data_IF_973108895906
#
_entry.id   IF_973108895906
#
_cell.length_a   1.000
_cell.length_b   1.000
_cell.length_c   1.000
_cell.angle_alpha   90.00
_cell.angle_beta   90.00
_cell.angle_gamma   90.00
#
_symmetry.space_group_name_H-M   'P 1'
#
loop_
_entity.id
_entity.type
_entity.pdbx_description
1 polymer ?
#
# COMPACT_ATOMS: atom_id res chain seq x y z
N UNK A 1 27.41 -9.07 15.20
CA UNK A 1 26.91 -7.77 15.02
C UNK A 1 28.14 -6.82 15.86
N UNK A 2 29.31 -6.54 15.90
CA UNK A 2 30.04 -5.38 16.49
C UNK A 2 29.52 -3.98 17.00
N UNK A 3 29.88 -3.81 17.99
CA UNK A 3 29.56 -1.60 18.29
C UNK A 3 29.61 -1.33 17.33
N UNK A 4 30.05 -0.78 15.87
CA UNK A 4 30.68 -0.23 14.81
C UNK A 4 29.22 -0.14 14.09
N UNK A 5 29.25 -1.47 13.60
CA UNK A 5 27.89 -2.26 12.67
C UNK A 5 26.81 -1.89 13.22
N UNK A 6 26.33 -1.67 14.75
CA UNK A 6 25.14 -1.29 15.18
C UNK A 6 24.85 0.41 14.67
N UNK A 7 25.86 0.82 15.08
CA UNK A 7 25.97 2.45 14.92
C UNK A 7 26.04 3.28 13.79
N UNK A 8 26.59 2.17 12.88
CA UNK A 8 26.39 2.58 11.51
C UNK A 8 25.05 1.94 10.61
N UNK A 9 24.42 0.84 11.20
CA UNK A 9 22.77 0.32 11.12
C UNK A 9 22.03 1.56 11.40
N UNK A 10 22.39 2.04 12.88
CA UNK A 10 21.25 3.08 13.32
C UNK A 10 21.80 4.65 12.96
N UNK A 11 22.55 4.71 11.97
CA UNK A 11 22.24 5.79 10.96
C UNK A 11 21.90 5.83 9.40
N UNK A 12 22.17 4.70 9.39
CA UNK A 12 20.96 4.13 7.80
C UNK A 12 19.58 3.85 7.89
N UNK A 13 19.25 3.12 8.67
CA UNK A 13 17.99 2.23 9.07
C UNK A 13 16.96 3.53 8.59
N UNK A 14 16.87 4.63 9.92
CA UNK A 14 15.99 5.91 9.96
C UNK A 14 15.77 6.49 8.48
N UNK A 15 16.77 6.49 7.73
CA UNK A 15 16.33 7.21 6.25
C UNK A 15 15.43 6.00 5.65
N UNK A 16 15.85 4.35 5.49
CA UNK A 16 15.56 3.57 4.77
C UNK A 16 13.41 3.74 5.71
N UNK A 17 13.88 4.33 6.37
CA UNK A 17 12.30 3.66 6.98
C UNK A 17 11.15 4.96 6.69
N UNK A 18 12.19 6.08 6.85
CA UNK A 18 11.29 7.09 6.18
C UNK A 18 11.21 7.08 4.72
N UNK A 19 12.19 6.02 3.81
CA UNK A 19 12.01 6.18 2.69
C UNK A 19 10.83 5.30 2.28
N UNK A 20 11.43 4.40 3.17
CA UNK A 20 9.88 3.26 2.92
C UNK A 20 8.41 3.69 3.75
N UNK A 21 8.24 4.70 4.42
CA UNK A 21 7.24 4.92 5.14
C UNK A 21 6.37 6.35 3.71
N UNK A 22 7.56 6.85 3.13
CA UNK A 22 7.51 7.71 2.05
C UNK A 22 6.77 7.24 0.88
N UNK A 23 6.89 5.79 0.45
CA UNK A 23 6.69 4.87 -0.75
C UNK A 23 4.99 4.52 -0.42
N UNK A 24 5.25 3.78 1.15
CA UNK A 24 3.89 3.18 1.62
C UNK A 24 2.35 4.47 1.62
N UNK A 25 2.61 5.50 2.22
CA UNK A 25 1.82 6.44 1.84
C UNK A 25 1.28 7.40 0.75
N UNK A 26 2.51 7.16 -0.48
CA UNK A 26 2.23 7.34 -1.89
C UNK A 26 1.47 6.05 -2.28
N UNK A 27 1.47 5.03 -2.09
CA UNK A 27 1.16 3.62 -2.84
C UNK A 27 -0.57 3.79 -2.19
N UNK A 28 -0.68 4.21 -0.94
CA UNK A 28 -2.43 4.16 -0.28
C UNK A 28 -2.98 5.66 -1.05
N UNK A 29 -2.16 6.82 -1.19
CA UNK A 29 -2.73 7.64 -2.24
C UNK A 29 -3.26 7.06 -3.37
N UNK A 30 -2.51 6.67 -4.17
CA UNK A 30 -2.75 6.07 -5.48
C UNK A 30 -4.25 5.10 -5.37
N UNK A 31 -3.89 4.09 -4.82
CA UNK A 31 -5.02 3.34 -4.49
C UNK A 31 -6.37 3.86 -4.08
N UNK A 32 -6.44 5.13 -3.19
CA UNK A 32 -7.53 5.71 -2.82
C UNK A 32 -8.16 6.34 -4.47
N UNK A 33 -6.83 7.12 -5.13
CA UNK A 33 -7.68 7.76 -6.17
C UNK A 33 -8.22 6.55 -7.54
N UNK A 34 -7.33 5.28 -7.57
CA UNK A 34 -7.78 4.55 -8.60
C UNK A 34 -8.83 4.08 -8.24
N UNK A 35 -9.59 3.99 -6.96
CA UNK A 35 -10.48 3.33 -6.09
C UNK A 35 -11.58 4.59 -6.19
N UNK A 36 -11.34 5.98 -6.85
CA UNK A 36 -12.31 6.98 -6.72
C UNK A 36 -12.51 7.06 -8.30
N UNK A 37 -11.44 6.93 -9.42
CA UNK A 37 -11.57 6.27 -10.89
C UNK A 37 -12.42 5.60 -11.36
N UNK A 38 -13.19 4.21 -10.15
CA UNK A 38 -13.17 3.01 -10.30
C UNK A 38 -15.00 3.62 -10.17
N UNK A 39 -14.87 4.20 -9.02
CA UNK A 39 -16.50 4.34 -8.54
C UNK A 39 -17.25 5.39 -9.73
N UNK A 40 -16.25 7.00 -9.74
CA UNK A 40 -16.37 7.29 -10.69
C UNK A 40 -16.79 7.24 -12.01
N UNK A 41 -16.54 6.05 -13.14
CA UNK A 41 -16.46 5.26 -13.88
C UNK A 41 -17.87 4.42 -13.97
N UNK A 42 -18.36 4.23 -12.76
CA UNK A 42 -19.26 2.88 -12.30
C UNK A 42 -20.86 4.10 -11.98
N UNK A 43 -20.99 5.03 -11.52
CA UNK A 43 -21.93 6.56 -11.73
C UNK A 43 -21.76 6.81 -13.20
N UNK A 44 -20.80 6.91 -13.98
CA UNK A 44 -21.28 7.25 -15.76
C UNK A 44 -22.11 6.16 -16.24
N UNK A 45 -21.85 4.90 -16.29
CA UNK A 45 -22.32 3.87 -16.79
C UNK A 45 -23.90 3.61 -16.07
N UNK A 46 -24.15 3.59 -14.92
CA UNK A 46 -25.22 3.69 -14.23
C UNK A 46 -25.77 4.69 -14.61
N UNK A 47 -25.57 6.20 -15.25
CA UNK A 47 -26.29 7.54 -15.17
C UNK A 47 -26.50 6.81 -17.03
N UNK A 48 -25.69 6.79 -17.84
CA UNK A 48 -25.97 6.03 -19.44
C UNK A 48 -27.30 5.09 -19.13
N UNK A 49 -27.99 4.71 -17.92
CA UNK A 49 -28.65 3.37 -18.23
C UNK A 49 -28.23 2.66 -19.02
N UNK A 50 -26.94 2.42 -18.85
CA UNK A 50 -26.20 0.54 -19.38
C UNK A 50 -26.41 -0.43 -19.08
N UNK A 51 -27.05 0.02 -17.16
CA UNK A 51 -27.19 -1.06 -16.25
C UNK A 51 -28.76 -1.53 -15.88
N UNK A 52 -29.42 -2.15 -16.29
CA UNK A 52 -30.58 -2.48 -15.64
C UNK A 52 -30.94 -3.45 -14.69
N UNK A 53 -29.98 -4.46 -14.79
CA UNK A 53 -30.17 -5.70 -13.82
C UNK A 53 -30.89 -5.56 -12.59
N UNK A 54 -31.85 -6.34 -12.41
CA UNK A 54 -32.84 -6.25 -11.30
C UNK A 54 -31.94 -6.59 -10.13
N UNK A 55 -30.88 -7.78 -10.14
CA UNK A 55 -30.29 -8.18 -9.43
C UNK A 55 -28.99 -7.42 -9.31
N UNK A 56 -27.85 -7.60 -8.16
CA UNK A 56 -26.61 -7.39 -7.93
C UNK A 56 -25.46 -8.34 -9.40
N UNK A 57 -25.84 -9.82 -9.43
CA UNK A 57 -25.18 -10.23 -10.21
C UNK A 57 -25.05 -9.73 -11.42
N UNK A 58 -26.35 -9.50 -12.02
CA UNK A 58 -26.82 -8.92 -13.30
C UNK A 58 -26.26 -7.34 -13.44
N UNK A 59 -26.05 -6.31 -12.61
CA UNK A 59 -25.60 -5.45 -12.76
C UNK A 59 -24.08 -5.49 -12.81
N UNK A 60 -23.36 -6.32 -11.79
CA UNK A 60 -22.04 -6.73 -12.25
C UNK A 60 -21.17 -6.79 -13.22
N UNK A 61 -22.32 -8.19 -14.14
CA UNK A 61 -22.12 -8.39 -15.44
C UNK A 61 -22.44 -7.51 -16.45
N UNK A 62 -22.97 -6.56 -16.27
CA UNK A 62 -23.26 -5.29 -17.20
C UNK A 62 -22.42 -4.15 -17.19
N UNK A 63 -21.87 -4.30 -16.18
CA UNK A 63 -20.78 -3.17 -15.79
C UNK A 63 -19.33 -3.74 -16.26
N UNK A 64 -19.28 -4.81 -15.81
CA UNK A 64 -17.43 -5.32 -16.13
C UNK A 64 -17.31 -4.68 -17.24
N UNK A 65 -17.72 -5.11 -18.67
CA UNK A 65 -17.02 -4.11 -19.65
C UNK A 65 -16.61 -2.91 -19.75
N UNK A 66 -17.10 -2.25 -19.07
CA UNK A 66 -16.91 -1.07 -19.07
C UNK A 66 -15.53 -0.57 -17.46
N UNK A 67 -15.56 -1.26 -16.97
CA UNK A 67 -15.07 -0.77 -15.85
C UNK A 67 -13.85 -1.86 -15.39
N UNK A 68 -14.01 -3.31 -15.90
CA UNK A 68 -12.88 -4.27 -15.79
C UNK A 68 -11.35 -3.77 -16.00
N UNK A 69 -10.79 -3.03 -17.02
CA UNK A 69 -9.48 -2.62 -16.41
C UNK A 69 -9.52 -1.53 -15.62
N UNK A 70 -10.19 -0.70 -14.82
CA UNK A 70 -10.31 -0.39 -13.79
C UNK A 70 -10.30 -1.20 -12.54
N UNK A 71 -10.96 -2.10 -12.55
CA UNK A 71 -10.62 -2.90 -11.11
C UNK A 71 -9.60 -3.60 -11.09
N UNK A 72 -9.18 -3.63 -12.83
CA UNK A 72 -7.64 -4.56 -12.53
C UNK A 72 -6.60 -3.62 -11.74
N UNK A 73 -6.77 -1.90 -12.15
CA UNK A 73 -5.79 -1.67 -12.00
C UNK A 73 -5.73 -1.19 -10.13
N UNK A 74 -6.98 -1.35 -9.86
CA UNK A 74 -7.45 -1.07 -8.64
C UNK A 74 -7.03 -2.54 -7.91
N UNK A 75 -6.89 -3.67 -8.17
CA UNK A 75 -6.58 -4.77 -7.48
C UNK A 75 -4.88 -4.92 -7.65
N UNK A 76 -4.12 -3.99 -8.93
CA UNK A 76 -2.76 -3.99 -8.71
C UNK A 76 -2.45 -3.20 -7.81
N UNK A 77 -2.83 -2.00 -7.75
CA UNK A 77 -2.57 -1.13 -6.38
C UNK A 77 -2.72 -1.79 -4.75
N UNK A 78 -3.48 -2.54 -4.64
CA UNK A 78 -3.94 -3.08 -3.56
C UNK A 78 -2.47 -3.76 -3.15
N UNK A 79 -2.10 -4.80 -4.26
CA UNK A 79 -0.75 -5.55 -4.13
C UNK A 79 0.27 -4.38 -3.74
N UNK A 80 0.35 -3.47 -4.08
CA UNK A 80 1.56 -2.39 -4.29
C UNK A 80 1.13 -2.19 -2.61
N UNK A 81 0.18 -1.92 -2.43
CA UNK A 81 0.23 -1.45 -0.80
C UNK A 81 0.30 -2.15 0.64
N UNK A 82 -0.05 -3.30 -0.12
CA UNK A 82 0.59 -3.95 0.98
C UNK A 82 1.95 -4.70 0.91
N UNK A 83 2.62 -4.85 -0.48
CA UNK A 83 4.47 -4.90 -0.47
C UNK A 83 4.90 -3.68 0.19
N UNK A 84 4.37 -2.27 0.25
CA UNK A 84 5.31 -1.53 0.67
C UNK A 84 5.12 -1.24 2.03
N UNK A 85 3.88 -1.14 2.85
CA UNK A 85 3.73 -2.14 4.05
C UNK A 85 4.12 -2.87 4.59
N UNK A 86 4.58 -4.07 3.80
CA UNK A 86 5.37 -5.18 4.60
C UNK A 86 7.23 -4.22 4.64
N UNK A 87 7.56 -3.73 3.22
CA UNK A 87 8.57 -3.22 3.63
C UNK A 87 8.74 -2.08 4.70
N UNK A 88 7.70 -1.30 5.21
CA UNK A 88 7.73 -0.42 5.97
C UNK A 88 7.62 -1.02 7.13
N UNK A 89 6.92 -1.96 7.69
CA UNK A 89 7.43 -2.08 8.60
C UNK A 89 8.31 -3.46 8.90
N UNK A 90 8.83 -4.42 8.33
CA UNK A 90 10.27 -4.84 8.15
C UNK A 90 11.41 -3.38 8.57
N UNK A 91 11.43 -2.68 7.75
CA UNK A 91 12.48 -1.56 8.59
C UNK A 91 12.29 -0.79 9.99
N UNK A 92 10.45 -0.80 10.26
CA UNK A 92 10.64 -0.08 11.53
C UNK A 92 10.94 -1.14 12.77
N UNK A 93 10.70 -2.78 12.14
CA UNK A 93 10.87 -3.43 12.93
C UNK A 93 12.44 -3.96 13.15
N UNK A 94 13.43 -3.66 12.30
CA UNK A 94 14.48 -3.84 12.15
C UNK A 94 15.24 -2.70 12.81
N UNK A 95 14.68 -0.92 13.02
CA UNK A 95 15.61 0.25 13.79
C UNK A 95 14.69 -0.58 15.18
N UNK A 96 13.67 -0.90 15.83
CA UNK A 96 13.10 -1.23 17.02
C UNK A 96 14.79 -2.14 17.88
N UNK A 97 14.68 -3.33 16.17
CA UNK A 97 15.76 -4.12 17.14
C UNK A 97 16.72 -3.61 17.37
N UNK A 98 17.54 -3.05 16.74
CA UNK A 98 18.96 -2.12 16.91
C UNK A 98 18.65 -0.92 17.76
N UNK A 99 17.75 -0.57 18.22
CA UNK A 99 17.63 0.21 19.30
C UNK A 99 17.61 -0.49 20.84
N UNK A 100 17.12 -1.80 20.58
CA UNK A 100 17.19 -2.76 21.57
C UNK A 100 18.55 -3.07 21.82
N UNK A 101 19.24 -3.48 20.64
CA UNK A 101 20.75 -4.27 20.83
C UNK A 101 21.19 -3.19 21.84
N UNK A 102 21.72 -1.69 21.04
CA UNK A 102 22.14 -0.95 21.27
C UNK A 102 22.02 -0.26 22.94
N UNK A 103 21.25 -0.83 23.70
CA UNK A 103 20.65 -0.47 24.62
C UNK A 103 21.38 -1.17 25.62
N UNK A 104 21.12 -2.84 25.12
CA UNK A 104 21.73 -3.77 26.26
C UNK A 104 23.09 -3.94 26.07
N UNK A 105 24.24 -3.25 24.74
CA UNK A 105 25.62 -2.88 25.12
C UNK A 105 25.94 -2.11 25.50
N UNK A 106 25.20 -0.89 26.26
CA UNK A 106 24.95 0.20 26.97
C UNK A 106 25.39 -0.64 28.18
N UNK A 107 24.46 -1.70 28.61
CA UNK A 107 24.76 -2.00 29.89
C UNK A 107 25.60 -3.11 30.10
N UNK A 108 26.13 -3.64 28.98
CA UNK A 108 27.29 -4.54 29.56
C UNK A 108 28.43 -3.36 29.26
#
# INVERSE_FOLDING_TARGET
MNRSDVILELQLVPELVKQAEVIFVDAVSELAWAKHRLLSKECEVISEGLVTGKNDLHRQAEMWPYTRELQQQVLLMEDAVEHAKVEFHFYKRKLENLQTIAKLMTIL
#
